data_IF_442333609835
#
_entry.id   IF_442333609835
#
_cell.length_a   1.000
_cell.length_b   1.000
_cell.length_c   1.000
_cell.angle_alpha   90.00
_cell.angle_beta   90.00
_cell.angle_gamma   90.00
#
_symmetry.space_group_name_H-M   'P 1'
#
loop_
_entity.id
_entity.type
_entity.pdbx_description
1 polymer ?
#
# COMPACT_ATOMS: atom_id res chain seq x y z
N UNK A 1 -18.25 13.37 14.61
CA UNK A 1 -17.89 12.63 14.14
C UNK A 1 -16.92 11.42 15.45
N UNK A 2 -17.21 10.55 14.95
CA UNK A 2 -17.29 8.55 15.57
C UNK A 2 -15.84 8.56 15.56
N UNK A 3 -15.25 7.81 15.98
CA UNK A 3 -13.88 7.14 15.89
C UNK A 3 -14.28 6.01 14.57
N UNK A 4 -15.50 5.55 14.31
CA UNK A 4 -15.67 4.37 13.33
C UNK A 4 -15.70 5.00 12.15
N UNK A 5 -16.48 6.30 12.50
CA UNK A 5 -16.71 7.09 10.69
C UNK A 5 -15.63 7.63 10.49
N UNK A 6 -14.10 7.98 11.59
CA UNK A 6 -13.06 8.39 11.17
C UNK A 6 -12.24 6.94 10.12
N UNK A 7 -12.42 6.05 10.99
CA UNK A 7 -11.81 4.83 10.38
C UNK A 7 -12.30 4.16 9.09
N UNK A 8 -13.78 4.71 8.98
CA UNK A 8 -14.88 4.22 7.59
C UNK A 8 -14.29 4.95 6.48
N UNK A 9 -13.76 6.86 7.23
CA UNK A 9 -13.47 7.31 5.78
C UNK A 9 -11.87 7.95 5.95
N UNK A 10 -11.12 6.84 6.43
CA UNK A 10 -9.58 7.60 6.86
C UNK A 10 -8.94 6.29 6.88
N UNK A 11 -9.66 5.63 7.02
CA UNK A 11 -8.69 3.76 7.56
C UNK A 11 -8.38 2.93 6.01
N UNK A 12 -7.69 2.04 6.32
CA UNK A 12 -6.97 1.27 4.86
C UNK A 12 -8.87 0.68 4.99
N UNK A 13 -9.09 0.07 3.39
CA UNK A 13 -9.73 -0.73 2.71
C UNK A 13 -9.99 -2.17 3.31
N UNK A 14 -10.94 -2.55 3.60
CA UNK A 14 -11.02 -3.90 4.18
C UNK A 14 -11.07 -5.14 3.50
N UNK A 15 -10.15 -5.18 3.02
CA UNK A 15 -10.00 -6.19 1.20
C UNK A 15 -10.43 -7.84 1.72
N UNK A 16 -11.03 -8.24 1.07
CA UNK A 16 -11.57 -9.77 1.00
C UNK A 16 -9.98 -10.26 0.06
N UNK A 17 -9.92 -11.32 -0.13
CA UNK A 17 -8.77 -12.16 -0.89
C UNK A 17 -9.08 -11.83 -2.26
N UNK A 18 -10.29 -12.06 -2.54
CA UNK A 18 -10.35 -11.42 -4.13
C UNK A 18 -9.97 -10.20 -4.46
N UNK A 19 -10.46 -8.74 -3.53
CA UNK A 19 -10.17 -7.93 -3.02
C UNK A 19 -8.36 -7.59 -3.38
N UNK A 20 -7.70 -8.41 -2.73
CA UNK A 20 -6.23 -8.30 -2.61
C UNK A 20 -5.86 -8.81 -4.12
N UNK A 21 -6.34 -10.10 -4.29
CA UNK A 21 -5.87 -10.61 -5.72
C UNK A 21 -6.33 -9.55 -7.13
N UNK A 22 -7.40 -9.05 -6.99
CA UNK A 22 -7.27 -8.03 -8.04
C UNK A 22 -6.23 -6.42 -7.70
N UNK A 23 -6.82 -5.51 -6.58
CA UNK A 23 -6.19 -4.11 -6.58
C UNK A 23 -4.48 -4.27 -6.39
N UNK A 24 -3.91 -5.99 -5.60
CA UNK A 24 -2.51 -5.77 -5.61
C UNK A 24 -1.82 -6.39 -6.70
N UNK A 25 -2.51 -6.55 -7.60
CA UNK A 25 -1.99 -7.06 -9.16
C UNK A 25 -1.59 -5.76 -9.46
N UNK A 26 0.16 -6.12 -9.97
CA UNK A 26 1.02 -5.23 -10.44
C UNK A 26 0.93 -5.36 -12.09
N UNK A 27 1.01 -4.06 -12.78
CA UNK A 27 1.54 -4.14 -14.75
C UNK A 27 2.85 -4.02 -14.46
N UNK A 28 3.97 -4.25 -15.50
CA UNK A 28 5.47 -4.06 -15.47
C UNK A 28 5.44 -2.76 -14.92
N UNK A 29 5.22 -1.27 -15.76
CA UNK A 29 5.42 0.00 -14.74
C UNK A 29 5.73 -0.22 -13.44
N UNK A 30 4.32 -0.67 -12.95
CA UNK A 30 4.11 -0.84 -11.13
C UNK A 30 5.42 -1.24 -10.59
N UNK A 31 5.47 -2.76 -11.60
CA UNK A 31 6.29 -3.77 -10.74
C UNK A 31 7.90 -3.05 -10.85
N UNK A 32 8.00 -2.62 -11.65
CA UNK A 32 9.62 -1.99 -12.17
C UNK A 32 9.56 -0.74 -11.15
N UNK A 33 8.88 -0.10 -10.67
CA UNK A 33 8.67 0.76 -9.68
C UNK A 33 8.78 0.21 -7.88
N UNK A 34 8.13 -0.76 -7.90
CA UNK A 34 7.95 -1.27 -6.71
C UNK A 34 9.50 -1.39 -6.55
N UNK A 35 10.35 -2.71 -7.47
CA UNK A 35 11.61 -2.65 -7.53
C UNK A 35 12.65 -1.80 -7.29
N UNK A 36 12.68 -1.04 -8.18
CA UNK A 36 13.51 0.30 -7.96
C UNK A 36 13.69 0.92 -6.09
N UNK A 37 12.82 0.50 -5.41
CA UNK A 37 12.72 0.69 -3.81
C UNK A 37 13.75 -0.51 -3.31
N UNK A 38 15.26 0.77 -2.72
CA UNK A 38 15.67 -0.20 -1.49
C UNK A 38 15.79 -1.18 -0.47
N UNK A 39 14.68 -0.65 0.20
CA UNK A 39 14.26 -1.06 1.54
C UNK A 39 12.77 -1.89 1.30
N UNK A 40 12.68 -3.31 1.58
CA UNK A 40 11.98 -4.46 0.88
C UNK A 40 10.26 -3.77 1.71
N UNK A 41 10.48 -3.42 2.73
CA UNK A 41 9.09 -2.94 3.52
C UNK A 41 8.50 -1.98 2.74
N UNK A 42 9.19 -0.85 2.43
CA UNK A 42 8.86 0.18 1.39
C UNK A 42 8.32 -0.91 0.51
N UNK A 43 8.97 -1.42 -0.84
CA UNK A 43 8.17 -2.34 -2.03
C UNK A 43 7.02 -2.55 -1.31
N UNK A 44 7.01 -3.08 -0.19
CA UNK A 44 5.39 -3.75 -0.02
C UNK A 44 4.42 -3.04 0.38
N UNK A 45 4.81 -1.97 1.16
CA UNK A 45 4.29 -0.57 1.50
C UNK A 45 3.76 -0.23 -0.16
N UNK A 46 4.57 0.22 -0.81
CA UNK A 46 4.55 0.77 -2.28
C UNK A 46 3.18 0.06 -3.10
N UNK A 47 3.28 -1.13 -2.80
CA UNK A 47 2.13 -2.11 -3.33
C UNK A 47 0.95 -2.12 -2.66
N UNK A 48 0.53 -2.06 -1.33
CA UNK A 48 -0.10 -1.77 -0.07
C UNK A 48 -0.83 -0.79 -0.55
N UNK A 49 -0.50 0.48 -0.16
CA UNK A 49 -0.53 2.08 -0.55
C UNK A 49 -1.27 2.00 -2.31
N UNK A 50 -0.60 1.60 -3.07
CA UNK A 50 -1.27 2.04 -4.22
C UNK A 50 -2.30 1.06 -5.04
N UNK A 51 -2.97 -0.13 -4.59
CA UNK A 51 -3.87 -0.92 -4.53
C UNK A 51 -4.96 -0.21 -3.79
N UNK A 52 -4.59 -0.10 -2.15
CA UNK A 52 -5.74 0.96 -1.94
C UNK A 52 -6.13 2.39 -2.64
N UNK A 53 -5.33 3.10 -2.78
CA UNK A 53 -5.29 4.38 -3.66
C UNK A 53 -6.28 3.98 -4.85
N UNK A 54 -5.68 2.62 -6.12
CA UNK A 54 -7.25 2.30 -6.93
C UNK A 54 -8.00 1.84 -6.34
N UNK A 55 -8.23 1.08 -4.73
CA UNK A 55 -9.78 1.13 -4.84
C UNK A 55 -10.21 2.45 -3.68
N UNK A 56 -9.90 3.13 -3.41
CA UNK A 56 -10.77 4.50 -2.80
C UNK A 56 -9.11 5.29 -2.86
N UNK A 57 -9.18 6.52 -3.23
CA UNK A 57 -8.20 7.31 -3.63
C UNK A 57 -8.15 8.16 -2.72
N UNK A 58 -7.41 8.41 -1.74
CA UNK A 58 -7.20 8.71 -0.68
C UNK A 58 -6.22 8.65 0.42
N UNK A 59 -5.51 9.51 0.84
CA UNK A 59 -3.76 9.48 1.11
C UNK A 59 -4.27 8.63 2.92
N UNK A 60 -3.55 7.73 3.02
CA UNK A 60 -3.55 7.07 3.97
C UNK A 60 -1.99 6.96 4.60
N UNK A 61 -1.89 6.79 6.03
CA UNK A 61 -0.37 6.59 6.59
C UNK A 61 -0.84 5.22 7.77
N UNK A 62 -0.91 4.58 7.21
CA UNK A 62 -1.70 3.26 8.21
C UNK A 62 -0.20 2.66 9.03
N UNK A 63 -1.12 2.41 10.65
CA UNK A 63 0.55 1.50 11.18
C UNK A 63 0.16 0.56 10.80
N UNK A 64 1.43 -0.36 11.35
CA UNK A 64 1.64 -1.58 10.87
C UNK A 64 0.49 -2.80 10.97
N UNK A 65 -0.07 -2.57 12.58
CA UNK A 65 -0.84 -3.42 13.02
C UNK A 65 -1.69 -3.48 11.98
N UNK A 66 -2.64 -2.33 10.89
CA UNK A 66 -3.62 -2.06 10.81
C UNK A 66 -3.44 -2.78 8.93
N UNK A 67 -2.51 -3.16 8.32
CA UNK A 67 -2.34 -3.61 7.08
C UNK A 67 -1.53 -4.94 7.29
N UNK A 68 -0.84 -5.42 8.26
CA UNK A 68 0.25 -6.44 8.06
C UNK A 68 -0.40 -7.87 7.81
N UNK A 69 -1.70 -7.99 7.30
CA UNK A 69 -2.44 -9.39 6.76
C UNK A 69 -1.84 -9.22 5.20
N UNK A 70 -2.45 -7.70 4.73
CA UNK A 70 -2.16 -7.14 3.17
C UNK A 70 -0.82 -7.06 2.88
N UNK A 71 0.38 -6.64 3.80
CA UNK A 71 1.60 -7.30 3.88
C UNK A 71 2.16 -8.37 3.49
N UNK A 72 1.26 -9.35 4.58
CA UNK A 72 1.39 -10.51 4.27
C UNK A 72 1.30 -11.12 2.87
N UNK A 73 -0.03 -10.98 2.55
CA UNK A 73 -0.19 -11.37 1.43
C UNK A 73 0.85 -11.04 -0.14
N UNK A 74 1.27 -9.13 0.18
CA UNK A 74 1.98 -8.74 -0.83
C UNK A 74 3.69 -9.58 -0.74
N UNK A 75 4.19 -9.73 0.44
CA UNK A 75 5.17 -10.64 -0.03
C UNK A 75 5.59 -12.51 -0.09
N UNK A 76 4.30 -12.59 0.30
CA UNK A 76 3.66 -14.11 -0.18
C UNK A 76 3.73 -14.42 -1.90
N UNK A 77 3.18 -13.45 -2.28
CA UNK A 77 1.92 -13.33 -3.72
C UNK A 77 2.69 -12.67 -4.75
N UNK A 78 2.75 -11.17 -4.28
CA UNK A 78 2.76 -10.43 -5.06
C UNK A 78 3.97 -10.02 -5.53
N UNK A 79 5.25 -9.88 -4.63
CA UNK A 79 6.50 -10.23 -4.50
C UNK A 79 6.90 -10.81 -3.65
N UNK A 80 7.37 -11.99 -4.28
CA UNK A 80 7.97 -12.95 -3.11
C UNK A 80 8.94 -12.83 -2.68
N UNK A 81 9.20 -12.46 -1.45
CA UNK A 81 10.78 -12.72 -0.79
C UNK A 81 10.25 -12.94 0.96
N UNK A 82 11.57 -12.42 1.19
CA UNK A 82 11.40 -12.91 3.00
C UNK A 82 10.75 -11.60 3.09
N UNK A 83 9.46 -12.23 4.46
CA UNK A 83 9.03 -11.35 5.19
C UNK A 83 9.61 -9.98 5.57
N UNK A 84 8.85 -8.75 6.46
CA UNK A 84 9.23 -7.46 7.01
C UNK A 84 9.11 -7.51 8.03
N UNK A 85 9.86 -6.95 9.38
CA UNK A 85 9.84 -6.56 11.06
C UNK A 85 8.58 -5.50 10.59
N UNK A 86 8.02 -5.85 12.06
CA UNK A 86 7.07 -4.60 12.18
C UNK A 86 7.73 -2.97 12.09
N UNK A 87 6.92 -2.27 11.45
CA UNK A 87 7.50 -1.02 11.11
C UNK A 87 6.50 0.09 10.46
N UNK A 88 6.29 0.86 10.70
CA UNK A 88 5.57 2.50 10.35
C UNK A 88 6.76 3.20 9.48
N UNK A 89 5.67 3.80 8.70
CA UNK A 89 6.43 4.95 7.57
C UNK A 89 6.73 6.11 8.22
N UNK A 90 7.65 7.10 8.36
CA UNK A 90 7.52 8.23 8.68
C UNK A 90 6.63 9.29 7.54
N UNK A 91 6.42 10.44 7.78
CA UNK A 91 5.48 11.21 7.29
C UNK A 91 5.89 11.42 5.75
N UNK A 92 7.46 11.76 5.88
CA UNK A 92 8.76 11.82 4.47
C UNK A 92 8.90 10.43 3.97
N UNK A 93 8.70 9.89 4.62
CA UNK A 93 9.02 8.50 3.70
C UNK A 93 6.92 8.09 2.62
N UNK A 94 6.08 8.14 3.89
CA UNK A 94 4.62 8.09 3.24
C UNK A 94 4.49 8.95 1.93
N UNK A 95 5.14 10.26 2.31
CA UNK A 95 4.37 11.22 1.23
C UNK A 95 5.73 10.66 -0.09
N UNK A 96 6.54 10.34 -0.06
CA UNK A 96 7.63 9.91 -1.00
C UNK A 96 6.84 8.60 -1.56
N UNK A 97 5.94 7.90 -0.96
CA UNK A 97 5.80 7.08 -1.46
C UNK A 97 4.02 7.06 -2.07
N UNK A 98 3.53 7.97 -1.74
CA UNK A 98 2.17 8.35 -2.53
C UNK A 98 2.79 9.13 -3.62
N UNK A 99 3.80 10.48 -3.38
CA UNK A 99 4.35 10.47 -5.13
C UNK A 99 4.18 9.57 -6.31
N UNK A 100 5.05 8.39 -5.85
CA UNK A 100 4.78 7.06 -7.23
C UNK A 100 3.59 6.60 -7.28
N UNK A 101 2.59 6.80 -6.41
CA UNK A 101 1.43 6.12 -6.52
C UNK A 101 0.41 7.06 -7.21
N UNK A 102 0.70 8.73 -7.32
CA UNK A 102 0.00 9.20 -8.17
C UNK A 102 0.68 9.40 -9.70
N UNK A 103 1.29 9.25 -9.55
CA UNK A 103 2.77 9.05 -10.95
C UNK A 103 1.65 7.87 -11.40
N UNK A 104 2.16 6.90 -10.85
CA UNK A 104 1.54 5.59 -11.41
C UNK A 104 -0.28 5.37 -11.59
N UNK A 105 -0.69 6.21 -10.87
CA UNK A 105 -2.41 6.21 -10.78
C UNK A 105 -2.85 7.79 -12.34
N UNK A 106 -1.41 8.33 -12.90
CA UNK A 106 -1.97 9.62 -13.49
C UNK A 106 -2.81 10.39 -13.03
N UNK A 107 -2.29 10.30 -11.14
CA UNK A 107 -3.76 11.29 -10.57
C UNK A 107 -2.79 12.71 -10.35
N UNK A 108 -3.77 13.87 -11.26
CA UNK A 108 -3.10 14.99 -10.96
C UNK A 108 -4.31 15.35 -9.97
N UNK A 109 -2.46 16.16 -8.97
CA UNK A 109 -3.74 16.52 -7.39
C UNK A 109 -3.89 18.11 -7.47
#
# INVERSE_FOLDING_TARGET
MSEAEQDELYGPPAFTSADQRFFFSLNDKELAIAKSLRHRGQRYMLVVLLGYFKAKPVVLNPGFHQIKQDLKYVYQTVLPGPGCRPFNLTPKENERIYQRVFQLCNYQR
#
